data_IF_539456223069
#
_entry.id   IF_539456223069
#
_cell.length_a   1.000
_cell.length_b   1.000
_cell.length_c   1.000
_cell.angle_alpha   90.00
_cell.angle_beta   90.00
_cell.angle_gamma   90.00
#
_symmetry.space_group_name_H-M   'P 1'
#
loop_
_entity.id
_entity.type
_entity.pdbx_description
1 polymer ?
#
# COMPACT_ATOMS: atom_id res chain seq x y z
N UNK A 1 -10.80 -22.82 49.83
CA UNK A 1 -12.63 -22.28 48.80
C UNK A 1 -11.36 -22.04 47.78
N UNK A 2 -11.01 -23.36 46.64
CA UNK A 2 -10.18 -23.38 45.54
C UNK A 2 -11.33 -22.97 44.29
N UNK A 3 -11.80 -21.73 43.57
CA UNK A 3 -12.47 -21.73 42.85
C UNK A 3 -11.80 -22.33 41.53
N UNK A 4 -12.02 -23.53 40.75
CA UNK A 4 -11.59 -23.70 39.92
C UNK A 4 -12.96 -23.90 38.77
N UNK A 5 -12.34 -22.60 38.26
CA UNK A 5 -13.12 -21.61 37.10
C UNK A 5 -13.16 -23.18 35.89
N UNK A 6 -14.01 -23.80 35.30
CA UNK A 6 -14.20 -24.80 34.76
C UNK A 6 -14.20 -24.27 33.23
N UNK A 7 -13.31 -23.84 32.75
CA UNK A 7 -13.46 -23.91 30.70
C UNK A 7 -14.53 -24.30 30.17
N UNK A 8 -15.63 -23.81 30.13
CA UNK A 8 -16.41 -23.98 28.83
C UNK A 8 -15.63 -24.58 27.51
N UNK A 9 -15.71 -25.77 26.95
CA UNK A 9 -14.96 -26.36 25.61
C UNK A 9 -15.65 -25.58 24.42
N UNK A 10 -16.79 -25.02 24.71
CA UNK A 10 -17.45 -24.67 23.32
C UNK A 10 -17.19 -23.05 23.60
N UNK A 11 -16.60 -22.46 24.47
CA UNK A 11 -16.44 -20.75 24.57
C UNK A 11 -14.80 -20.95 24.14
N UNK A 12 -14.36 -21.95 24.73
CA UNK A 12 -12.47 -22.13 24.18
C UNK A 12 -12.21 -22.30 22.46
N UNK A 13 -13.54 -23.09 21.44
CA UNK A 13 -13.13 -23.53 20.68
C UNK A 13 -13.95 -22.06 19.60
N UNK A 14 -14.60 -21.33 20.41
CA UNK A 14 -15.74 -20.42 19.87
C UNK A 14 -14.32 -18.65 19.62
N UNK A 15 -13.92 -18.73 20.83
CA UNK A 15 -12.66 -18.07 21.07
C UNK A 15 -11.35 -18.39 19.87
N UNK A 16 -10.85 -19.47 19.76
CA UNK A 16 -9.78 -20.00 18.57
C UNK A 16 -10.42 -19.55 17.59
N UNK A 17 -12.05 -19.82 17.08
CA UNK A 17 -12.14 -19.81 15.94
C UNK A 17 -12.46 -18.00 16.07
N UNK A 18 -12.86 -16.85 16.15
CA UNK A 18 -11.95 -15.62 16.21
C UNK A 18 -10.80 -15.29 16.36
N UNK A 19 -9.96 -15.82 17.00
CA UNK A 19 -8.60 -15.37 17.14
C UNK A 19 -7.86 -16.02 15.80
N UNK A 20 -8.82 -17.15 14.96
CA UNK A 20 -7.84 -17.39 14.14
C UNK A 20 -8.48 -16.73 12.69
N UNK A 21 -10.10 -16.09 12.96
CA UNK A 21 -10.52 -14.76 12.23
C UNK A 21 -9.47 -13.65 11.97
N UNK A 22 -9.41 -13.63 13.56
CA UNK A 22 -8.31 -11.74 13.51
C UNK A 22 -6.97 -12.36 13.15
N UNK A 23 -6.33 -13.11 12.91
CA UNK A 23 -4.63 -13.84 12.64
C UNK A 23 -4.79 -13.74 11.01
N UNK A 24 -6.01 -14.37 10.56
CA UNK A 24 -6.10 -14.28 8.90
C UNK A 24 -6.48 -12.99 8.27
N UNK A 25 -7.69 -11.46 9.09
CA UNK A 25 -7.36 -10.54 8.28
C UNK A 25 -6.07 -9.76 8.89
N UNK A 26 -5.03 -10.44 9.59
CA UNK A 26 -3.92 -9.69 10.25
C UNK A 26 -2.59 -9.72 8.70
N UNK A 27 -2.72 -11.30 8.16
CA UNK A 27 -1.97 -11.64 7.76
C UNK A 27 -1.47 -11.83 5.91
N UNK A 28 -1.88 -10.92 5.06
CA UNK A 28 -2.26 -10.96 3.80
C UNK A 28 -1.88 -9.09 3.14
N UNK A 29 -1.34 -8.84 4.00
CA UNK A 29 -0.58 -7.88 2.89
C UNK A 29 1.11 -7.71 3.25
N UNK A 30 1.42 -8.43 2.23
CA UNK A 30 2.82 -8.58 1.59
C UNK A 30 3.27 -7.18 1.85
N UNK A 31 3.62 -6.34 2.70
CA UNK A 31 4.19 -5.02 2.60
C UNK A 31 5.62 -4.59 1.96
N UNK A 32 5.31 -4.80 0.09
CA UNK A 32 5.84 -4.36 -0.26
C UNK A 32 6.13 -2.92 -0.30
N UNK A 33 7.70 -2.33 -0.17
CA UNK A 33 8.00 -1.18 0.18
C UNK A 33 8.58 -0.26 -1.12
N UNK A 34 7.26 0.35 -1.83
CA UNK A 34 7.50 1.02 -2.75
C UNK A 34 8.11 2.35 -2.70
N UNK A 35 8.99 2.52 -3.80
CA UNK A 35 8.92 4.58 -3.46
C UNK A 35 8.61 4.95 -5.08
N UNK A 36 7.84 6.49 -5.03
CA UNK A 36 7.93 6.40 -6.08
C UNK A 36 8.75 7.83 -5.85
N UNK A 37 9.21 8.51 -6.69
CA UNK A 37 10.38 9.41 -7.10
C UNK A 37 10.18 10.13 -8.09
N UNK A 38 9.51 11.86 -7.30
CA UNK A 38 9.03 12.79 -8.03
C UNK A 38 9.27 13.66 -8.71
N UNK A 39 10.04 12.99 -9.76
CA UNK A 39 10.64 13.56 -11.18
C UNK A 39 10.12 14.01 -12.12
N UNK A 40 9.02 14.40 -11.82
CA UNK A 40 7.95 14.90 -12.90
C UNK A 40 8.33 16.29 -13.24
N UNK A 41 7.86 16.62 -14.73
CA UNK A 41 8.34 18.15 -14.88
C UNK A 41 6.66 19.11 -14.64
N UNK A 42 5.88 18.48 -13.79
CA UNK A 42 4.59 18.91 -13.64
C UNK A 42 3.58 19.19 -14.69
N UNK A 43 3.58 17.94 -15.96
CA UNK A 43 2.82 18.34 -16.85
C UNK A 43 1.86 17.78 -16.77
N UNK A 44 0.65 18.17 -16.98
CA UNK A 44 -0.88 17.21 -16.79
C UNK A 44 -1.02 16.77 -17.98
N UNK A 45 -1.43 15.81 -18.47
CA UNK A 45 -2.45 15.41 -19.78
C UNK A 45 -3.69 14.59 -19.34
N UNK A 46 -4.55 14.35 -19.65
CA UNK A 46 -5.74 13.61 -20.16
C UNK A 46 -5.45 12.53 -19.41
N UNK A 47 -5.81 12.35 -18.18
CA UNK A 47 -6.20 10.42 -18.27
C UNK A 47 -7.51 9.88 -18.14
N UNK A 48 -7.48 8.79 -18.77
CA UNK A 48 -8.40 8.09 -19.42
C UNK A 48 -8.98 7.24 -18.27
N UNK A 49 -8.79 6.66 -17.25
CA UNK A 49 -8.76 6.46 -15.67
C UNK A 49 -9.61 7.36 -15.16
N UNK A 50 -9.27 8.42 -14.38
CA UNK A 50 -10.02 9.15 -13.57
C UNK A 50 -10.48 10.47 -14.11
N UNK A 51 -10.48 10.38 -15.29
CA UNK A 51 -11.45 11.63 -16.67
C UNK A 51 -11.25 12.97 -15.99
N UNK A 52 -9.58 13.09 -15.30
CA UNK A 52 -9.29 14.49 -15.19
C UNK A 52 -7.83 14.59 -15.76
N UNK A 53 -7.27 15.76 -15.94
CA UNK A 53 -6.36 16.65 -16.24
C UNK A 53 -4.90 16.00 -15.31
N UNK A 54 -4.33 14.90 -15.40
CA UNK A 54 -3.26 14.45 -14.34
C UNK A 54 -1.77 14.52 -14.35
N UNK A 55 -1.04 14.63 -13.64
CA UNK A 55 0.45 14.92 -14.03
C UNK A 55 0.71 13.01 -14.02
N UNK A 56 1.80 12.62 -14.47
CA UNK A 56 2.20 11.32 -14.35
C UNK A 56 1.99 10.55 -12.86
N UNK A 57 2.74 11.64 -12.05
CA UNK A 57 3.03 11.13 -10.65
C UNK A 57 1.70 11.10 -9.94
N UNK A 58 1.19 11.81 -10.24
CA UNK A 58 -0.69 12.24 -9.72
C UNK A 58 -0.76 10.62 -10.19
N UNK A 59 -1.15 10.29 -11.19
CA UNK A 59 -1.74 9.68 -11.85
C UNK A 59 -1.64 7.74 -10.85
N UNK A 60 -0.03 7.92 -10.98
CA UNK A 60 0.19 6.53 -10.44
C UNK A 60 0.24 6.56 -9.33
N UNK A 61 0.38 7.69 -8.04
CA UNK A 61 -0.07 7.74 -6.64
C UNK A 61 -1.10 7.51 -6.25
N UNK A 62 -1.94 7.61 -6.79
CA UNK A 62 -3.86 8.05 -7.08
C UNK A 62 -3.88 6.17 -7.02
N UNK A 63 -3.29 5.65 -8.29
CA UNK A 63 -3.45 4.24 -8.68
C UNK A 63 -2.81 3.08 -7.16
N UNK A 64 -1.85 3.68 -6.76
CA UNK A 64 -1.22 3.16 -5.75
C UNK A 64 -2.06 2.96 -4.49
N UNK A 65 -2.69 4.19 -4.11
CA UNK A 65 -3.74 4.96 -3.25
C UNK A 65 -5.20 3.86 -3.62
N UNK A 66 -5.71 3.55 -4.96
CA UNK A 66 -6.77 3.10 -5.03
C UNK A 66 -6.46 1.71 -4.60
N UNK A 67 -5.19 1.27 -5.45
CA UNK A 67 -4.92 -0.54 -5.10
C UNK A 67 -4.90 -0.79 -3.64
N UNK A 68 -4.89 -0.22 -2.53
CA UNK A 68 -4.09 -0.04 -1.52
C UNK A 68 -3.14 -0.74 -1.00
N UNK A 69 -1.84 -0.43 -1.76
CA UNK A 69 -0.65 -0.15 -1.53
C UNK A 69 0.05 0.53 -0.83
N UNK A 70 0.86 0.75 0.39
CA UNK A 70 2.05 1.30 0.75
C UNK A 70 2.99 1.81 0.33
N UNK A 71 2.99 2.92 0.17
CA UNK A 71 4.36 3.44 -0.96
C UNK A 71 4.77 4.87 -0.31
N UNK A 72 6.10 5.61 -0.53
CA UNK A 72 6.94 6.55 0.12
C UNK A 72 6.72 7.06 -1.44
N UNK A 73 7.19 8.53 -1.13
CA UNK A 73 7.11 9.32 -2.38
C UNK A 73 8.12 10.47 -1.69
N UNK A 74 8.63 11.24 -2.67
CA UNK A 74 9.75 12.48 -2.06
C UNK A 74 10.06 12.97 -3.49
N UNK A 75 10.41 14.23 -3.90
CA UNK A 75 11.36 14.63 -4.78
C UNK A 75 12.68 14.44 -4.23
N UNK A 76 13.33 14.32 -3.27
CA UNK A 76 14.59 13.84 -3.25
C UNK A 76 14.72 12.28 -3.55
N UNK A 77 16.06 11.78 -4.11
CA UNK A 77 16.06 10.20 -3.76
C UNK A 77 16.77 9.85 -2.79
N UNK A 78 16.12 9.21 -2.25
CA UNK A 78 16.99 8.51 -0.54
C UNK A 78 18.06 7.46 -0.98
N UNK A 79 19.00 7.76 0.18
CA UNK A 79 20.62 7.46 -0.51
C UNK A 79 20.32 5.89 -0.19
N UNK A 80 19.66 5.08 0.29
CA UNK A 80 19.42 3.93 0.20
C UNK A 80 18.60 3.54 -0.84
N UNK A 81 18.24 3.23 -1.82
CA UNK A 81 17.27 2.65 -2.56
C UNK A 81 16.74 1.30 -2.73
N UNK A 82 18.09 0.59 -1.97
CA UNK A 82 17.97 -0.70 -2.06
C UNK A 82 16.69 -1.44 -0.89
N UNK A 83 16.39 -0.51 0.13
CA UNK A 83 15.32 -0.81 1.10
C UNK A 83 14.05 -0.42 0.49
N UNK A 84 13.89 -0.63 -0.63
CA UNK A 84 12.84 -0.91 -1.50
C UNK A 84 13.09 -1.80 -2.43
N UNK A 85 11.45 -2.33 -2.21
CA UNK A 85 11.49 -3.58 -3.41
C UNK A 85 11.07 -3.04 -4.90
N UNK A 86 10.65 -1.99 -4.94
CA UNK A 86 9.96 -1.19 -5.81
C UNK A 86 10.71 0.19 -5.95
N UNK A 87 11.28 0.60 -7.03
CA UNK A 87 11.47 2.24 -7.14
C UNK A 87 10.71 2.54 -8.12
N UNK A 88 9.59 3.59 -8.26
CA UNK A 88 9.02 3.98 -9.86
C UNK A 88 9.43 5.31 -10.09
N UNK A 89 9.96 5.60 -11.01
CA UNK A 89 10.57 7.06 -11.48
C UNK A 89 9.54 7.75 -12.67
N UNK A 90 8.57 8.70 -12.53
CA UNK A 90 7.67 9.31 -13.58
C UNK A 90 8.29 10.32 -13.87
N UNK A 91 9.36 10.16 -15.26
CA UNK A 91 9.62 10.96 -16.27
C UNK A 91 8.80 11.84 -16.84
N UNK A 92 7.33 12.10 -16.62
CA UNK A 92 6.48 13.25 -17.41
C UNK A 92 6.49 12.47 -18.46
N UNK A 93 5.18 13.07 -19.41
CA UNK A 93 4.94 12.96 -20.56
C UNK A 93 6.43 13.62 -21.34
N UNK A 94 6.99 12.78 -22.08
CA UNK A 94 8.35 13.31 -23.39
C UNK A 94 7.25 13.49 -24.47
N UNK A 95 6.55 14.75 -24.71
CA UNK A 95 6.36 15.19 -26.21
C UNK A 95 7.35 14.87 -26.98
N UNK A 96 7.05 13.67 -27.63
CA UNK A 96 7.88 13.23 -29.29
C UNK A 96 6.66 14.29 -29.75
N UNK A 97 7.40 15.62 -30.20
CA UNK A 97 6.53 16.71 -31.20
C UNK A 97 6.33 15.70 -32.91
#
# INVERSE_FOLDING_TARGET
MKMNSELNPRNVRFFLFLLSLLLLTISNSYAIDIFVWQKDNDITSPDPIFEENLTTFSAITRTLGELEYNFQSDTLLPENLSEYEIVIVSLGFFCNT
#
